data_IF_594106510003
#
_entry.id   IF_594106510003
#
_cell.length_a   1.000
_cell.length_b   1.000
_cell.length_c   1.000
_cell.angle_alpha   90.00
_cell.angle_beta   90.00
_cell.angle_gamma   90.00
#
_symmetry.space_group_name_H-M   'P 1'
#
loop_
_entity.id
_entity.type
_entity.pdbx_description
1 polymer ?
#
# COMPACT_ATOMS: atom_id res chain seq x y z
N UNK A 1 -2.23 -2.53 -7.05
CA UNK A 1 -2.85 -2.22 -6.55
C UNK A 1 -4.36 -2.00 -7.10
N UNK A 2 -4.54 -2.03 -8.22
CA UNK A 2 -5.58 -2.32 -8.85
C UNK A 2 -6.86 -3.15 -8.21
N UNK A 3 -8.20 -2.59 -7.58
CA UNK A 3 -8.64 -2.96 -6.78
C UNK A 3 -8.31 -3.93 -5.14
N UNK A 4 -7.52 -3.07 -5.01
CA UNK A 4 -6.66 -4.10 -3.60
C UNK A 4 -6.59 -2.84 -2.72
N UNK A 5 -7.48 -1.73 -2.91
CA UNK A 5 -7.24 -0.65 -2.22
C UNK A 5 -8.92 -0.03 -1.34
N UNK A 6 -9.21 -0.08 -0.51
CA UNK A 6 -10.30 0.28 0.40
C UNK A 6 -10.12 2.46 0.17
N UNK A 7 -11.01 2.69 1.18
CA UNK A 7 -11.72 4.17 1.50
C UNK A 7 -11.96 3.98 2.80
N UNK A 8 -11.43 4.40 3.15
CA UNK A 8 -11.90 4.98 4.98
C UNK A 8 -12.14 6.30 5.34
N UNK A 9 -13.47 6.83 4.90
CA UNK A 9 -14.00 8.10 5.19
C UNK A 9 -14.48 8.80 6.40
N UNK A 10 -14.68 7.62 7.68
CA UNK A 10 -14.85 8.49 8.47
C UNK A 10 -13.85 8.52 9.64
N UNK A 11 -12.89 9.66 9.25
CA UNK A 11 -12.18 10.00 10.18
C UNK A 11 -12.45 11.08 11.63
N UNK A 12 -11.76 9.80 12.44
CA UNK A 12 -12.42 10.66 14.02
C UNK A 12 -11.71 11.00 14.64
N UNK A 13 -9.96 11.10 13.90
CA UNK A 13 -8.65 12.08 14.77
C UNK A 13 -7.87 10.44 15.05
N UNK A 14 -6.97 10.58 15.93
CA UNK A 14 -6.33 9.44 15.95
C UNK A 14 -6.74 8.29 16.50
N UNK A 15 -6.88 6.94 15.90
CA UNK A 15 -7.42 6.00 16.08
C UNK A 15 -6.80 5.49 17.69
N UNK A 16 -7.51 5.88 19.17
CA UNK A 16 -7.41 5.36 20.32
C UNK A 16 -8.14 4.34 20.95
N UNK A 17 -9.28 4.27 19.71
CA UNK A 17 -10.24 2.95 20.95
C UNK A 17 -10.54 2.09 19.77
N UNK A 18 -11.17 0.94 20.30
CA UNK A 18 -11.13 -0.38 19.99
C UNK A 18 -12.56 -0.47 18.53
N UNK A 19 -13.04 0.83 18.93
CA UNK A 19 -14.19 0.80 17.45
C UNK A 19 -13.96 1.16 16.68
N UNK A 20 -12.95 2.31 16.31
CA UNK A 20 -12.02 2.80 15.32
C UNK A 20 -11.35 1.91 14.47
N UNK A 21 -10.95 0.97 15.32
CA UNK A 21 -10.23 0.29 14.87
C UNK A 21 -10.67 -0.84 13.84
N UNK A 22 -12.33 -1.43 14.47
CA UNK A 22 -12.64 -2.23 14.15
C UNK A 22 -13.58 -2.08 12.75
N UNK A 23 -14.04 -0.13 12.47
CA UNK A 23 -14.35 0.35 11.53
C UNK A 23 -13.33 0.33 10.55
N UNK A 24 -11.91 0.93 10.93
CA UNK A 24 -11.22 0.60 9.75
C UNK A 24 -11.28 -0.79 8.79
N UNK A 25 -11.03 -1.69 9.86
CA UNK A 25 -10.54 -3.32 9.48
C UNK A 25 -11.96 -3.47 8.83
N UNK A 26 -13.35 -3.45 8.92
CA UNK A 26 -14.04 -3.66 8.24
C UNK A 26 -14.29 -2.80 7.29
N UNK A 27 -14.16 -1.38 6.73
CA UNK A 27 -13.82 -0.44 5.45
C UNK A 27 -12.54 -1.30 4.62
N UNK A 28 -11.61 -2.26 5.42
CA UNK A 28 -10.29 -2.83 4.95
C UNK A 28 -10.58 -4.28 4.14
N UNK A 29 -11.71 -5.09 4.60
CA UNK A 29 -12.41 -6.14 4.32
C UNK A 29 -11.41 -7.19 4.07
N UNK A 30 -11.51 -7.95 2.97
CA UNK A 30 -10.47 -8.67 2.29
C UNK A 30 -9.34 -7.85 1.47
N UNK A 31 -9.34 -6.67 1.25
CA UNK A 31 -8.09 -6.09 0.82
C UNK A 31 -6.93 -5.91 1.52
N UNK A 32 -6.38 -5.46 0.51
CA UNK A 32 -4.40 -5.17 1.12
C UNK A 32 -3.77 -4.02 1.76
N UNK A 33 -5.10 -2.82 1.09
CA UNK A 33 -4.44 -1.46 1.26
C UNK A 33 -5.62 -0.64 1.80
N UNK A 34 -5.63 0.14 2.16
CA UNK A 34 -6.38 0.98 2.24
C UNK A 34 -6.42 2.66 2.45
N UNK A 35 -6.56 3.76 2.15
CA UNK A 35 -6.13 5.05 2.24
C UNK A 35 -7.20 5.84 3.16
N UNK A 36 -6.79 6.09 4.60
CA UNK A 36 -7.35 6.52 5.48
C UNK A 36 -8.04 8.14 5.45
N UNK A 37 -8.60 8.58 5.16
CA UNK A 37 -8.68 9.89 4.72
C UNK A 37 -8.75 10.83 6.23
N UNK A 38 -7.58 11.85 5.39
CA UNK A 38 -7.08 12.54 6.30
C UNK A 38 -5.93 11.99 7.51
N UNK A 39 -5.32 11.17 7.07
CA UNK A 39 -4.71 10.40 8.07
C UNK A 39 -3.27 9.75 7.78
N UNK A 40 -3.42 8.96 6.72
CA UNK A 40 -2.73 8.13 5.97
C UNK A 40 -2.89 7.11 4.90
N UNK A 41 -1.87 5.86 5.24
CA UNK A 41 -1.97 4.48 4.67
C UNK A 41 -1.45 3.73 5.20
N UNK A 42 -2.53 2.21 5.00
CA UNK A 42 -2.60 1.00 5.73
C UNK A 42 -2.22 0.34 5.26
N UNK A 43 -1.57 -0.66 5.24
CA UNK A 43 -0.72 -1.97 4.53
C UNK A 43 -0.81 -3.03 5.27
N UNK A 44 -1.31 -4.49 4.83
CA UNK A 44 -1.39 -5.72 5.07
C UNK A 44 -1.12 -6.71 4.62
N UNK A 45 -0.31 -7.65 5.37
CA UNK A 45 0.66 -8.53 3.86
C UNK A 45 0.68 -10.08 5.59
N UNK A 46 0.97 -11.04 4.51
CA UNK A 46 1.46 -12.43 4.93
C UNK A 46 2.56 -12.10 5.95
N UNK A 47 3.60 -11.17 5.69
CA UNK A 47 4.71 -10.82 6.46
C UNK A 47 4.85 -9.61 6.29
N UNK A 48 5.57 -8.80 7.03
CA UNK A 48 6.04 -7.03 7.34
C UNK A 48 6.75 -7.53 6.27
N UNK A 49 7.16 -8.07 5.58
CA UNK A 49 8.17 -7.54 4.02
C UNK A 49 6.89 -7.20 2.71
N UNK A 50 6.32 -7.93 3.00
CA UNK A 50 5.32 -7.66 1.73
C UNK A 50 4.48 -6.48 2.34
N UNK A 51 3.83 -6.19 3.76
CA UNK A 51 3.06 -5.32 4.15
C UNK A 51 4.09 -3.92 3.70
N UNK A 52 4.92 -4.20 3.79
CA UNK A 52 6.09 -2.46 4.04
C UNK A 52 6.05 -2.22 2.23
N UNK A 53 6.70 -3.15 1.53
CA UNK A 53 6.39 -3.56 -0.24
C UNK A 53 5.52 -2.48 -0.21
N UNK A 54 3.79 -3.20 -0.21
CA UNK A 54 2.52 -2.60 -0.49
C UNK A 54 2.92 -0.96 -0.24
N UNK A 55 3.50 -1.08 1.36
CA UNK A 55 2.86 0.77 1.67
C UNK A 55 3.80 1.55 0.65
N UNK A 56 5.42 1.70 0.39
CA UNK A 56 6.14 2.01 -0.67
C UNK A 56 5.60 2.15 -1.67
N UNK A 57 4.83 1.07 -2.15
CA UNK A 57 4.40 1.05 -4.02
C UNK A 57 3.35 2.13 -3.86
N UNK A 58 1.88 1.93 -2.80
CA UNK A 58 1.08 2.53 -2.39
C UNK A 58 1.40 4.02 -2.64
N UNK A 59 2.44 4.49 -1.89
CA UNK A 59 3.06 5.92 -1.73
C UNK A 59 3.65 6.18 -3.06
N UNK A 60 4.13 6.00 -3.41
CA UNK A 60 4.99 6.32 -4.98
C UNK A 60 3.84 6.04 -5.69
N UNK A 61 2.86 5.34 -5.89
CA UNK A 61 1.21 5.11 -7.04
C UNK A 61 0.75 6.44 -6.80
N UNK A 62 0.70 6.79 -5.21
CA UNK A 62 -0.21 8.30 -5.16
C UNK A 62 0.49 9.24 -5.26
N UNK A 63 2.00 9.27 -4.96
CA UNK A 63 2.45 10.71 -5.80
C UNK A 63 2.47 10.92 -7.23
N UNK A 64 2.39 9.93 -8.04
CA UNK A 64 2.71 9.47 -9.22
C UNK A 64 1.03 9.89 -9.71
N UNK A 65 0.12 9.60 -9.35
CA UNK A 65 -1.44 9.61 -9.51
C UNK A 65 -1.26 11.37 -9.60
N UNK A 66 -0.64 12.01 -8.22
CA UNK A 66 -1.38 13.83 -8.41
C UNK A 66 -0.61 14.07 -9.09
N UNK A 67 0.86 13.77 -9.66
CA UNK A 67 1.25 14.28 -10.39
C UNK A 67 1.29 14.50 -11.60
N UNK A 68 0.60 13.27 -12.20
CA UNK A 68 0.42 13.12 -13.13
C UNK A 68 -1.51 14.16 -13.51
N UNK A 69 -1.87 14.00 -13.04
CA UNK A 69 -3.20 14.67 -12.91
C UNK A 69 -3.11 16.45 -12.73
N UNK A 70 -1.99 16.96 -12.08
CA UNK A 70 -1.59 18.13 -12.18
C UNK A 70 -1.00 18.77 -13.45
N UNK A 71 -0.69 17.53 -14.11
CA UNK A 71 0.25 17.85 -15.57
C UNK A 71 -1.01 17.69 -16.47
N UNK A 72 -1.96 17.37 -16.23
CA UNK A 72 -2.88 17.21 -17.06
C UNK A 72 -3.68 16.14 -17.33
N UNK A 73 -4.40 15.70 -18.31
CA UNK A 73 -5.44 14.29 -17.92
C UNK A 73 -4.71 13.10 -18.44
N UNK A 74 -4.45 12.38 -17.32
CA UNK A 74 -3.74 11.09 -17.79
C UNK A 74 -4.12 9.92 -18.30
N UNK A 75 -4.23 9.11 -18.98
CA UNK A 75 -4.07 8.06 -20.22
C UNK A 75 -4.66 6.68 -19.00
N UNK A 76 -6.13 6.49 -18.88
CA UNK A 76 -6.76 5.35 -17.68
C UNK A 76 -5.95 3.59 -18.85
N UNK A 77 -5.15 2.77 -18.20
CA UNK A 77 -4.94 2.08 -18.61
C UNK A 77 -6.62 1.36 -18.78
N UNK A 78 -6.79 0.18 -19.32
CA UNK A 78 -7.96 -1.21 -19.20
C UNK A 78 -8.35 -1.82 -18.18
N UNK A 79 -9.29 -2.40 -17.51
CA UNK A 79 -9.51 -3.09 -16.39
C UNK A 79 -8.59 -4.37 -16.60
N UNK A 80 -8.56 -4.75 -17.93
CA UNK A 80 -8.19 -6.04 -18.24
C UNK A 80 -6.45 -6.11 -18.47
N UNK A 81 -6.07 -5.03 -18.79
CA UNK A 81 -4.43 -5.04 -18.43
C UNK A 81 -4.16 -4.33 -16.84
N UNK A 82 -5.22 -3.98 -16.05
CA UNK A 82 -4.56 -3.48 -15.08
C UNK A 82 -4.78 -5.02 -14.13
N UNK A 83 -6.07 -5.93 -14.26
CA UNK A 83 -5.75 -7.14 -14.18
C UNK A 83 -4.65 -8.16 -14.27
N UNK A 84 -4.31 -8.15 -15.43
CA UNK A 84 -3.30 -8.77 -16.02
C UNK A 84 -1.75 -8.54 -15.24
N UNK A 85 -1.29 -7.12 -14.98
CA UNK A 85 -0.82 -6.36 -14.31
C UNK A 85 -0.94 -6.61 -12.86
N UNK A 86 -1.92 -6.68 -12.02
CA UNK A 86 -1.88 -7.62 -10.63
C UNK A 86 -1.92 -8.75 -10.68
N UNK A 87 -2.14 -9.98 -11.74
CA UNK A 87 -1.61 -11.32 -11.08
C UNK A 87 -0.35 -11.27 -11.56
N UNK A 88 0.54 -10.72 -12.55
CA UNK A 88 2.28 -11.14 -12.77
C UNK A 88 2.71 -10.31 -11.33
N UNK A 89 2.38 -9.30 -10.79
CA UNK A 89 3.11 -8.09 -10.10
C UNK A 89 2.71 -8.58 -8.54
N UNK A 90 1.59 -8.66 -8.46
CA UNK A 90 0.67 -8.50 -7.05
C UNK A 90 0.87 -9.65 -5.93
N UNK A 91 1.52 -11.04 -6.61
CA UNK A 91 2.14 -12.36 -5.82
C UNK A 91 2.16 -11.60 -4.89
N UNK A 92 2.70 -12.86 -3.49
CA UNK A 92 3.28 -12.57 -2.16
C UNK A 92 4.52 -12.82 -2.60
N UNK A 93 5.23 -13.57 -3.32
CA UNK A 93 6.36 -14.11 -3.79
C UNK A 93 7.12 -12.63 -4.31
N UNK A 94 6.69 -12.23 -5.35
CA UNK A 94 7.07 -11.08 -6.13
C UNK A 94 7.16 -10.06 -4.78
N UNK A 95 6.09 -9.51 -4.24
CA UNK A 95 6.09 -8.62 -3.22
C UNK A 95 6.99 -8.88 -2.12
N UNK A 96 7.57 -9.78 -1.88
CA UNK A 96 8.49 -9.83 -0.96
C UNK A 96 9.57 -10.16 -1.23
N UNK A 97 10.07 -10.45 -3.00
CA UNK A 97 11.40 -10.33 -3.57
C UNK A 97 11.61 -8.95 -3.80
N UNK A 98 10.22 -8.33 -3.96
CA UNK A 98 10.78 -6.56 -4.33
C UNK A 98 11.07 -5.96 -3.20
N UNK A 99 10.77 -6.47 -1.98
CA UNK A 99 11.51 -5.76 -0.71
C UNK A 99 12.65 -6.25 -0.42
N UNK A 100 13.34 -7.34 -1.23
CA UNK A 100 14.64 -7.52 -0.44
C UNK A 100 15.76 -6.77 -0.55
N UNK A 101 16.19 -6.19 -2.16
CA UNK A 101 17.31 -5.18 -2.10
C UNK A 101 17.26 -3.88 -1.35
N UNK A 102 15.77 -3.84 -0.70
CA UNK A 102 15.91 -2.09 0.56
C UNK A 102 16.25 -2.73 1.48
N UNK A 103 16.04 -3.93 2.27
CA UNK A 103 16.44 -4.25 2.97
C UNK A 103 17.66 -4.83 3.00
N UNK A 104 18.56 -5.69 1.95
CA UNK A 104 19.61 -5.72 1.88
C UNK A 104 20.56 -4.46 2.29
N UNK A 105 20.05 -3.46 1.59
CA UNK A 105 20.68 -1.95 1.49
C UNK A 105 20.72 -1.36 3.04
N UNK A 106 19.51 -1.47 3.80
CA UNK A 106 19.36 -0.90 4.89
C UNK A 106 20.19 -1.80 5.72
N UNK A 107 20.61 -3.17 5.80
CA UNK A 107 21.28 -4.05 6.40
C UNK A 107 22.95 -3.89 5.71
N UNK A 108 23.60 -3.10 4.67
CA UNK A 108 24.77 -2.73 4.71
C UNK A 108 24.99 -1.28 5.43
N UNK A 109 23.80 -0.18 5.16
CA UNK A 109 24.61 1.24 5.58
C UNK A 109 23.87 1.16 7.34
N UNK A 110 22.97 0.67 7.62
CA UNK A 110 22.49 0.76 9.38
C UNK A 110 22.44 -0.62 10.00
N UNK A 111 23.60 -1.05 10.21
CA UNK A 111 23.40 -2.64 11.03
C UNK A 111 22.75 -2.66 12.16
N UNK A 112 22.55 -1.92 12.46
CA UNK A 112 21.97 -1.40 14.35
C UNK A 112 20.94 -2.00 14.83
N UNK A 113 20.16 -1.90 13.57
CA UNK A 113 18.53 -2.41 13.79
C UNK A 113 18.52 -3.91 14.02
N UNK A 114 19.31 -4.53 13.84
CA UNK A 114 19.28 -5.80 14.55
C UNK A 114 19.76 -6.19 15.52
N UNK A 115 20.28 -5.41 16.67
CA UNK A 115 20.59 -5.22 17.75
C UNK A 115 19.13 -4.91 18.80
#
# INVERSE_FOLDING_TARGET
>A
CFQEQAIYDSYGGVAFDIEEGLAIAEALGEKRTAILQNHGLLTTGASVDIALWLFIAMDKCCQSQLLADSAGSPIIISDEIALQAKAQAGTDMILWASFQPLYDLIYELEPDFLK
#
